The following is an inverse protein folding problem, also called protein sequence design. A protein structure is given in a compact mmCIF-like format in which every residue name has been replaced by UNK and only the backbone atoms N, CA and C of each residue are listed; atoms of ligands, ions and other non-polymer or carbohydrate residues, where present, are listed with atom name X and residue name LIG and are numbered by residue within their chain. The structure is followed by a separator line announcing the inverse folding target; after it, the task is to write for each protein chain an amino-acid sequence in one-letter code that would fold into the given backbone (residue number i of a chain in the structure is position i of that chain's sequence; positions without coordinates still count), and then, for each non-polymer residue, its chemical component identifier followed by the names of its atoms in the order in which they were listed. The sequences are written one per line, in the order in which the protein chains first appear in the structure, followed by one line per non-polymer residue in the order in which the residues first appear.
data_IF_619593957502
#
_entry.id   IF_619593957502
#
_cell.length_a   1.000
_cell.length_b   1.000
_cell.length_c   1.000
_cell.angle_alpha   90.00
_cell.angle_beta   90.00
_cell.angle_gamma   90.00
#
_symmetry.space_group_name_H-M   'P 1'
#
loop_
_entity.id
_entity.type
_entity.pdbx_description
1 polymer ?
#
# COMPACT_ATOMS: atom_id res chain seq x y z
N UNK A 1 -30.67 35.32 -2.03
CA UNK A 1 -29.15 35.38 -1.10
C UNK A 1 -29.36 33.88 -0.54
N UNK A 2 -29.10 32.78 -1.19
CA UNK A 2 -29.06 31.20 -0.60
C UNK A 2 -27.90 31.23 -0.03
N UNK A 3 -27.93 30.59 1.49
CA UNK A 3 -27.10 30.28 2.50
C UNK A 3 -27.33 28.66 2.24
N UNK A 4 -26.88 27.46 1.46
CA UNK A 4 -26.58 26.52 1.76
C UNK A 4 -25.33 26.47 1.88
N UNK A 5 -25.68 25.59 3.24
CA UNK A 5 -24.47 24.50 3.44
C UNK A 5 -23.37 24.90 3.78
N UNK A 6 -22.82 24.96 5.41
CA UNK A 6 -21.53 24.32 5.82
C UNK A 6 -21.59 23.69 7.10
N UNK A 7 -21.22 22.42 6.62
CA UNK A 7 -21.33 21.24 7.09
C UNK A 7 -19.80 21.14 8.26
N UNK A 8 -19.80 20.48 9.14
CA UNK A 8 -17.85 20.94 9.41
C UNK A 8 -17.60 20.03 8.72
N UNK A 9 -16.55 20.69 8.26
CA UNK A 9 -15.66 20.35 7.15
C UNK A 9 -14.54 20.56 8.21
N UNK A 10 -14.24 19.36 8.45
CA UNK A 10 -12.85 18.74 9.51
C UNK A 10 -11.40 19.49 9.65
N UNK A 11 -11.82 20.65 10.37
CA UNK A 11 -10.36 21.71 10.31
C UNK A 11 -9.01 20.80 9.84
N UNK A 12 -8.39 20.94 8.31
CA UNK A 12 -6.72 19.89 8.22
C UNK A 12 -5.95 21.58 8.41
N UNK A 13 -5.60 21.75 9.81
CA UNK A 13 -4.80 23.05 9.64
C UNK A 13 -3.22 22.68 9.49
N UNK A 14 -2.61 21.49 9.23
CA UNK A 14 -1.66 21.27 9.15
C UNK A 14 -1.06 21.10 7.68
N UNK A 15 -0.96 22.07 6.72
CA UNK A 15 -0.42 21.96 5.14
C UNK A 15 1.11 22.04 5.14
N UNK A 16 0.97 20.77 4.01
CA UNK A 16 2.41 20.45 3.72
C UNK A 16 2.74 21.98 2.63
N UNK A 17 3.94 22.12 2.44
CA UNK A 17 4.48 23.37 1.89
C UNK A 17 4.96 23.39 0.60
N UNK A 18 5.40 21.56 0.43
CA UNK A 18 6.02 20.87 -0.78
C UNK A 18 4.60 20.70 -1.59
N UNK A 19 3.24 20.27 -1.18
CA UNK A 19 2.48 19.73 -2.12
C UNK A 19 1.10 20.14 -1.84
N UNK A 20 0.90 21.04 -0.74
CA UNK A 20 -0.62 21.61 -0.51
C UNK A 20 -1.73 20.62 -0.08
N UNK A 21 -1.05 19.45 0.25
CA UNK A 21 -1.80 18.17 1.29
C UNK A 21 -1.64 19.04 2.84
N UNK A 22 -3.22 18.91 2.83
CA UNK A 22 -3.80 19.07 4.75
C UNK A 22 -3.56 17.81 5.25
N UNK A 23 -3.24 18.27 6.43
CA UNK A 23 -3.42 16.72 7.37
C UNK A 23 -4.69 17.40 8.91
N UNK A 24 -5.07 16.93 9.33
CA UNK A 24 -5.76 16.82 11.03
C UNK A 24 -4.77 16.92 12.30
N UNK A 25 -3.74 16.37 11.90
CA UNK A 25 -3.11 16.49 13.31
C UNK A 25 -1.42 16.90 12.37
N UNK A 26 -0.55 17.57 13.37
CA UNK A 26 0.62 18.28 13.23
C UNK A 26 1.92 16.32 13.08
N UNK A 27 1.80 15.78 13.67
CA UNK A 27 2.51 14.63 13.77
C UNK A 27 2.40 13.67 12.07
N UNK A 28 0.94 13.87 11.48
CA UNK A 28 0.87 13.36 10.33
C UNK A 28 1.64 14.24 8.82
N UNK A 29 1.58 15.19 9.37
CA UNK A 29 2.54 16.33 8.58
C UNK A 29 3.73 15.61 8.29
N UNK A 30 3.89 15.90 9.82
CA UNK A 30 5.31 15.66 9.96
C UNK A 30 5.81 14.26 9.77
N UNK A 31 5.29 13.04 9.31
CA UNK A 31 5.15 11.95 8.82
C UNK A 31 5.80 11.66 7.76
N UNK A 32 4.68 13.00 7.05
CA UNK A 32 4.36 13.06 5.35
C UNK A 32 5.59 13.77 4.80
N UNK A 33 6.12 14.47 5.51
CA UNK A 33 7.39 14.82 5.03
C UNK A 33 8.70 14.17 4.44
N UNK A 34 8.45 12.96 5.38
CA UNK A 34 9.63 11.74 4.76
C UNK A 34 9.71 11.47 3.47
N UNK A 35 8.35 11.84 3.09
CA UNK A 35 7.85 11.90 1.34
C UNK A 35 9.16 12.84 0.43
N UNK A 36 8.71 13.97 1.00
CA UNK A 36 9.68 14.93 0.11
C UNK A 36 11.10 14.89 0.58
N UNK A 37 11.59 14.48 1.96
CA UNK A 37 13.02 14.68 2.32
C UNK A 37 13.70 13.18 1.49
N UNK A 38 12.95 11.74 1.00
CA UNK A 38 13.40 10.80 0.92
C UNK A 38 14.04 9.90 2.23
N UNK A 39 13.77 10.77 3.68
CA UNK A 39 14.28 9.76 4.86
C UNK A 39 13.67 8.47 4.95
N UNK A 40 14.29 7.74 5.70
CA UNK A 40 13.84 5.98 5.63
C UNK A 40 14.52 6.00 6.92
N UNK A 41 13.92 6.08 8.18
CA UNK A 41 14.80 6.36 9.66
C UNK A 41 14.90 4.35 9.71
N UNK A 42 13.67 4.07 9.65
CA UNK A 42 13.85 2.15 9.80
C UNK A 42 14.68 1.45 8.81
N UNK A 43 15.62 0.64 9.59
CA UNK A 43 16.64 0.22 8.78
C UNK A 43 16.55 -1.90 9.22
N UNK A 44 16.59 -2.34 8.39
CA UNK A 44 16.45 -3.69 8.22
C UNK A 44 18.03 -4.12 8.60
N UNK A 45 17.97 -4.79 9.89
CA UNK A 45 19.21 -5.14 10.49
C UNK A 45 20.03 -6.14 9.53
N UNK A 46 18.76 -6.98 8.83
CA UNK A 46 19.72 -8.22 7.86
C UNK A 46 20.32 -8.21 6.96
N UNK A 47 19.47 -6.86 6.20
CA UNK A 47 19.86 -6.21 4.69
C UNK A 47 20.33 -5.14 4.67
N UNK A 48 20.45 -4.06 5.72
CA UNK A 48 20.76 -2.77 5.69
C UNK A 48 19.37 -1.93 4.72
N UNK A 49 18.68 -2.60 4.53
CA UNK A 49 17.72 -1.45 3.42
C UNK A 49 17.15 -0.55 4.39
N UNK A 50 17.05 0.43 3.52
CA UNK A 50 15.53 1.25 4.60
C UNK A 50 14.09 1.86 4.20
N UNK A 51 13.34 1.93 5.28
CA UNK A 51 11.90 2.21 5.18
C UNK A 51 11.38 3.29 5.66
N UNK A 52 10.73 4.36 5.14
CA UNK A 52 9.99 5.57 5.37
C UNK A 52 9.25 5.27 6.72
N UNK A 53 8.36 3.86 7.21
CA UNK A 53 7.46 3.65 7.76
C UNK A 53 7.87 2.29 8.95
N UNK A 54 7.64 2.53 10.19
CA UNK A 54 7.64 1.23 10.60
C UNK A 54 6.86 -0.21 10.42
N UNK A 55 5.94 0.19 9.94
CA UNK A 55 5.39 -0.84 9.34
C UNK A 55 5.64 -2.17 7.72
N UNK A 56 6.32 -1.17 7.07
CA UNK A 56 7.21 -1.23 6.06
C UNK A 56 7.97 -2.37 6.28
N UNK A 57 8.93 -1.51 7.24
CA UNK A 57 9.85 -2.52 7.78
C UNK A 57 9.66 -4.01 8.34
N UNK A 58 8.47 -3.87 8.97
CA UNK A 58 7.43 -5.19 10.08
C UNK A 58 7.28 -6.05 8.89
N UNK A 59 6.72 -5.78 7.38
CA UNK A 59 6.19 -6.46 6.27
C UNK A 59 7.41 -7.20 5.95
N UNK A 60 8.60 -6.02 5.47
CA UNK A 60 9.26 -6.41 4.79
C UNK A 60 10.22 -7.49 5.43
N UNK A 61 10.17 -8.14 6.93
CA UNK A 61 11.20 -8.56 7.90
C UNK A 61 10.43 -10.26 7.40
N UNK A 62 9.06 -10.46 7.00
CA UNK A 62 8.48 -11.48 6.51
C UNK A 62 9.31 -12.09 5.29
N UNK A 63 10.13 -11.25 4.26
CA UNK A 63 10.65 -12.06 3.91
C UNK A 63 12.18 -12.87 4.10
N UNK A 64 12.93 -12.39 5.39
CA UNK A 64 13.90 -12.91 6.16
C UNK A 64 13.78 -14.13 7.19
N UNK A 65 12.15 -13.67 7.58
CA UNK A 65 11.59 -15.23 8.08
C UNK A 65 10.85 -16.48 7.46
N UNK A 66 10.51 -16.15 5.87
CA UNK A 66 10.11 -16.97 5.17
C UNK A 66 8.88 -17.23 5.80
N UNK A 67 7.88 -16.36 6.74
CA UNK A 67 6.82 -16.71 7.44
C UNK A 67 5.72 -16.34 6.17
N UNK A 68 5.20 -17.55 5.47
CA UNK A 68 3.65 -17.21 4.87
C UNK A 68 2.28 -17.48 5.11
N UNK A 69 2.04 -16.30 5.58
CA UNK A 69 0.53 -16.02 6.65
C UNK A 69 -0.48 -16.35 5.63
N UNK A 70 -0.39 -16.20 4.39
CA UNK A 70 -1.47 -16.31 3.38
C UNK A 70 -1.57 -17.51 2.69
N UNK A 71 -2.62 -18.76 3.32
CA UNK A 71 -2.79 -19.93 2.65
C UNK A 71 -3.92 -19.53 1.52
N UNK A 72 -3.63 -20.55 0.45
CA UNK A 72 -4.86 -21.11 -0.62
C UNK A 72 -5.49 -22.04 -0.02
N UNK A 73 -6.62 -21.77 0.03
CA UNK A 73 -7.61 -22.94 1.07
C UNK A 73 -7.55 -24.39 -0.09
N UNK A 74 -7.76 -23.25 -1.69
CA UNK A 74 -8.14 -24.68 -2.98
C UNK A 74 -6.37 -26.08 -2.72
N UNK A 75 -5.45 -25.09 -2.91
CA UNK A 75 -4.38 -26.16 -3.46
C UNK A 75 -3.31 -25.55 -1.88
N UNK A 76 -3.45 -25.27 -1.08
CA UNK A 76 -2.48 -25.40 -0.25
C UNK A 76 -1.34 -24.35 -0.07
N UNK A 77 -1.23 -23.71 -1.11
CA UNK A 77 0.18 -23.22 -1.48
C UNK A 77 0.08 -21.64 -0.27
N UNK A 78 0.97 -21.35 0.22
CA UNK A 78 0.89 -20.09 0.85
C UNK A 78 2.18 -18.96 0.37
N UNK A 79 1.35 -18.02 0.56
CA UNK A 79 2.07 -16.49 0.37
C UNK A 79 2.39 -15.55 1.33
N UNK A 80 3.28 -14.83 0.78
CA UNK A 80 3.84 -13.52 1.91
C UNK A 80 3.16 -12.88 2.17
N UNK A 81 2.33 -12.48 1.28
CA UNK A 81 0.85 -11.30 0.99
C UNK A 81 -0.29 -12.20 0.51
N UNK A 82 -0.80 -11.19 0.73
CA UNK A 82 -2.87 -10.90 0.55
C UNK A 82 -2.88 -10.86 -0.58
N UNK A 83 -2.15 -9.90 -1.15
CA UNK A 83 -2.62 -9.26 -2.55
C UNK A 83 -1.78 -10.81 -4.10
N UNK A 84 -0.72 -11.26 -3.27
CA UNK A 84 -0.36 -12.55 -4.10
C UNK A 84 -1.58 -13.66 -3.69
N UNK A 85 -2.25 -14.06 -2.93
CA UNK A 85 -2.86 -14.94 -2.76
C UNK A 85 -4.05 -14.23 -3.93
N UNK A 86 -5.02 -12.92 -3.13
CA UNK A 86 -5.80 -12.91 -4.53
C UNK A 86 -5.55 -13.22 -5.75
N UNK A 87 -4.09 -12.59 -6.34
CA UNK A 87 -4.04 -12.36 -7.46
C UNK A 87 -3.67 -14.08 -7.90
N UNK A 88 -3.69 -14.65 -7.75
CA UNK A 88 -3.26 -16.75 -7.42
C UNK A 88 -4.89 -17.05 -7.43
N UNK A 89 -5.48 -16.61 -6.36
CA UNK A 89 -6.95 -17.26 -6.69
C UNK A 89 -7.55 -17.44 -8.02
N UNK A 90 -7.24 -16.03 -8.83
CA UNK A 90 -7.66 -15.91 -10.36
C UNK A 90 -7.14 -17.14 -11.19
N UNK A 91 -6.20 -18.13 -10.69
CA UNK A 91 -5.93 -19.29 -11.49
C UNK A 91 -7.18 -20.30 -11.00
N UNK A 92 -7.41 -20.42 -9.90
CA UNK A 92 -8.88 -21.41 -9.49
C UNK A 92 -9.96 -20.76 -10.22
N UNK A 93 -10.27 -19.51 -10.26
CA UNK A 93 -11.63 -19.17 -10.86
C UNK A 93 -11.73 -19.14 -12.26
N UNK A 94 -10.28 -18.84 -12.48
CA UNK A 94 -10.26 -18.79 -14.00
C UNK A 94 -10.52 -17.29 -14.76
N UNK A 95 -10.35 -16.24 -13.75
CA UNK A 95 -10.99 -15.02 -13.79
C UNK A 95 -9.43 -14.57 -14.25
N UNK A 96 -9.86 -13.40 -15.61
CA UNK A 96 -9.16 -13.04 -16.25
C UNK A 96 -9.21 -11.16 -16.70
N UNK A 97 -9.10 -10.44 -15.40
CA UNK A 97 -9.32 -9.46 -15.28
C UNK A 97 -8.50 -8.24 -16.22
N UNK A 98 -7.51 -8.76 -16.72
CA UNK A 98 -6.82 -7.51 -18.03
C UNK A 98 -6.89 -7.92 -19.57
N UNK A 99 -7.32 -7.54 -20.22
CA UNK A 99 -7.46 -7.98 -21.96
C UNK A 99 -6.72 -6.65 -22.64
N UNK A 100 -5.37 -7.38 -23.29
CA UNK A 100 -4.92 -6.86 -24.49
C UNK A 100 -5.71 -6.20 -25.27
N UNK A 101 -5.82 -5.32 -26.24
CA UNK A 101 -6.41 -4.22 -26.84
C UNK A 101 -6.30 -4.82 -28.43
N UNK A 102 -5.27 -5.00 -28.19
CA UNK A 102 -4.41 -5.31 -29.73
C UNK A 102 -4.67 -6.61 -29.99
N UNK A 103 -4.63 -7.80 -29.29
CA UNK A 103 -4.05 -9.00 -29.61
C UNK A 103 -5.96 -9.76 -28.82
N UNK A 104 -6.58 -9.28 -28.48
CA UNK A 104 -7.62 -9.82 -27.39
C UNK A 104 -7.84 -10.79 -26.54
N UNK A 105 -6.13 -11.31 -26.36
CA UNK A 105 -6.40 -12.33 -25.13
C UNK A 105 -6.66 -11.27 -23.76
N UNK A 106 -6.65 -12.37 -23.26
CA UNK A 106 -7.08 -12.31 -21.50
C UNK A 106 -6.03 -12.80 -20.55
N UNK A 107 -5.36 -12.06 -19.76
CA UNK A 107 -4.02 -12.27 -18.48
C UNK A 107 -4.74 -11.98 -17.12
N UNK A 108 -4.15 -12.97 -16.44
CA UNK A 108 -4.29 -13.14 -14.47
C UNK A 108 -3.54 -11.48 -14.05
N UNK A 109 -2.49 -11.52 -14.72
CA UNK A 109 -1.66 -9.97 -14.74
C UNK A 109 -1.74 -9.15 -16.05
N UNK A 110 -1.31 -7.90 -16.07
CA UNK A 110 -1.38 -6.65 -16.79
C UNK A 110 -0.02 -7.24 -17.53
#
# INVERSE_FOLDING_TARGET
MDVHTKGCIGKKPHVCEVCEKSFTQKGKLISHMLIHTGEKPHVCEVCKKSFRWKDSLKSHMLIHTGERLYVCEVCKKSFLWKSSLKTHMLIHTGDKPYTCEVCKKSFIQK
#
